data_IF_606544501267
#
_entry.id   IF_606544501267
#
_cell.length_a   1.000
_cell.length_b   1.000
_cell.length_c   1.000
_cell.angle_alpha   90.00
_cell.angle_beta   90.00
_cell.angle_gamma   90.00
#
_symmetry.space_group_name_H-M   'P 1'
#
loop_
_entity.id
_entity.type
_entity.pdbx_description
1 polymer ?
#
# COMPACT_ATOMS: atom_id res chain seq x y z
N UNK A 1 11.98 25.53 11.90
CA UNK A 1 12.08 23.91 11.98
C UNK A 1 11.81 23.56 13.27
N UNK A 2 10.71 22.51 13.14
CA UNK A 2 10.56 21.67 14.76
C UNK A 2 11.92 20.77 14.73
N UNK A 3 12.49 20.72 15.99
CA UNK A 3 13.96 20.00 16.11
C UNK A 3 13.18 18.38 16.79
N UNK A 4 12.03 17.98 16.28
CA UNK A 4 11.53 16.90 16.60
C UNK A 4 11.56 15.42 15.99
N UNK A 5 11.89 15.71 14.48
CA UNK A 5 11.56 14.99 12.89
C UNK A 5 13.28 14.73 12.93
N UNK A 6 14.29 15.23 13.80
CA UNK A 6 15.86 15.24 13.28
C UNK A 6 16.07 14.10 13.54
N UNK A 7 15.24 13.70 14.80
CA UNK A 7 15.87 12.87 16.43
C UNK A 7 15.53 11.29 15.95
N UNK A 8 14.53 11.25 15.17
CA UNK A 8 14.17 9.75 14.46
C UNK A 8 14.67 8.89 13.22
N UNK A 9 15.22 10.33 12.69
CA UNK A 9 15.91 9.55 11.54
C UNK A 9 17.40 8.73 12.09
N UNK A 10 18.39 8.68 13.39
CA UNK A 10 19.46 8.50 13.28
C UNK A 10 19.28 6.79 13.99
N UNK A 11 18.19 6.21 14.41
CA UNK A 11 18.24 4.50 15.06
C UNK A 11 18.39 3.54 13.20
N UNK A 12 17.75 4.11 11.86
CA UNK A 12 17.46 3.35 11.21
C UNK A 12 19.40 3.26 9.91
N UNK A 13 19.92 2.43 10.42
CA UNK A 13 21.26 2.14 10.12
C UNK A 13 21.55 1.28 9.49
N UNK A 14 19.67 0.13 9.01
CA UNK A 14 20.21 -1.17 8.32
C UNK A 14 19.01 0.20 6.71
N UNK A 15 19.67 -0.57 5.84
CA UNK A 15 19.42 0.18 3.98
C UNK A 15 18.14 -1.33 3.70
N UNK A 16 17.06 -1.27 3.63
CA UNK A 16 16.33 -1.88 4.06
C UNK A 16 15.91 -2.28 2.22
N UNK A 17 15.51 -3.45 1.87
CA UNK A 17 15.48 -4.13 0.70
C UNK A 17 13.96 -3.38 0.14
N UNK A 18 13.55 -3.20 -1.45
CA UNK A 18 12.79 -2.90 -2.04
C UNK A 18 11.58 -4.44 -1.15
N UNK A 19 11.80 -5.53 -1.66
CA UNK A 19 10.81 -6.60 -1.35
C UNK A 19 10.95 -7.09 -0.01
N UNK A 20 10.16 -7.20 1.10
CA UNK A 20 10.23 -7.32 2.39
C UNK A 20 8.91 -8.03 2.60
N UNK A 21 9.54 -9.23 3.07
CA UNK A 21 8.87 -10.38 3.82
C UNK A 21 8.46 -10.29 5.22
N UNK A 22 8.64 -8.98 6.09
CA UNK A 22 8.59 -8.57 7.01
C UNK A 22 8.37 -7.57 7.72
N UNK A 23 7.95 -7.12 8.70
CA UNK A 23 7.48 -6.13 8.96
C UNK A 23 8.63 -5.61 10.53
N UNK A 24 9.35 -4.72 9.62
CA UNK A 24 10.80 -3.84 10.75
C UNK A 24 10.52 -3.61 11.88
N UNK A 25 10.79 -3.75 12.92
CA UNK A 25 10.76 -3.43 14.38
C UNK A 25 10.27 -1.87 14.73
N UNK A 26 11.20 -1.07 14.00
CA UNK A 26 10.70 0.54 14.19
C UNK A 26 9.30 0.95 13.24
N UNK A 27 9.00 0.28 12.49
CA UNK A 27 7.70 0.26 11.75
C UNK A 27 6.34 -0.51 12.69
N UNK A 28 6.78 -1.58 13.32
CA UNK A 28 5.84 -2.41 14.24
C UNK A 28 5.31 -1.16 15.34
N UNK A 29 6.99 -0.58 15.43
CA UNK A 29 6.62 0.49 17.15
C UNK A 29 5.78 1.58 16.56
N UNK A 30 5.62 2.05 15.36
CA UNK A 30 4.73 2.96 14.79
C UNK A 30 3.51 2.85 14.35
N UNK A 31 3.25 1.66 14.25
CA UNK A 31 1.86 0.98 13.97
C UNK A 31 1.59 0.81 15.44
N UNK A 32 2.05 0.75 16.28
CA UNK A 32 1.40 0.84 17.97
C UNK A 32 1.46 2.08 18.79
N UNK A 33 2.36 3.08 17.79
CA UNK A 33 2.36 4.00 18.62
C UNK A 33 1.18 5.39 17.97
N UNK A 34 0.99 4.75 16.80
CA UNK A 34 0.34 6.20 15.69
C UNK A 34 -1.21 5.46 15.45
N UNK A 35 -1.53 4.03 14.90
CA UNK A 35 -2.55 3.69 15.08
C UNK A 35 -3.09 2.66 16.33
N UNK A 36 -2.51 2.47 17.46
CA UNK A 36 -2.82 1.98 18.26
C UNK A 36 -3.51 0.58 17.98
N UNK A 37 -2.36 -0.31 16.69
CA UNK A 37 -3.03 -1.55 16.27
C UNK A 37 -2.83 -1.91 17.47
N UNK A 38 -3.26 -3.36 17.68
CA UNK A 38 -3.24 -4.54 18.56
C UNK A 38 -3.80 -5.88 17.66
N UNK A 39 -3.34 -7.22 17.82
CA UNK A 39 -3.46 -8.34 17.12
C UNK A 39 -5.22 -8.65 17.27
N UNK A 40 -6.11 -8.46 18.39
CA UNK A 40 -7.54 -7.79 18.52
C UNK A 40 -7.98 -6.78 18.08
N UNK A 41 -7.56 -5.88 17.91
CA UNK A 41 -8.50 -4.81 16.91
C UNK A 41 -8.09 -4.93 15.57
N UNK A 42 -6.71 -5.41 14.82
CA UNK A 42 -6.65 -5.68 13.54
C UNK A 42 -7.67 -7.35 13.05
N UNK A 43 -7.61 -8.43 14.45
CA UNK A 43 -8.82 -9.14 13.91
C UNK A 43 -10.18 -9.02 13.67
N UNK A 44 -10.65 -7.97 14.38
CA UNK A 44 -11.88 -7.55 14.98
C UNK A 44 -12.83 -6.53 13.77
N UNK A 45 -11.39 -5.08 13.53
CA UNK A 45 -11.66 -4.54 12.10
C UNK A 45 -11.50 -5.66 11.02
N UNK A 46 -10.76 -6.63 10.47
CA UNK A 46 -10.42 -7.20 9.22
C UNK A 46 -11.58 -8.32 8.98
N UNK A 47 -12.08 -8.36 10.33
CA UNK A 47 -13.24 -9.01 10.28
C UNK A 47 -14.78 -8.63 9.90
N UNK A 48 -15.03 -6.97 10.45
CA UNK A 48 -15.76 -6.28 10.49
C UNK A 48 -15.70 -5.47 8.42
N UNK A 49 -14.37 -5.30 8.14
CA UNK A 49 -14.63 -4.66 6.81
C UNK A 49 -14.98 -6.02 5.80
N UNK A 50 -14.66 -7.37 6.14
CA UNK A 50 -15.29 -8.27 5.26
C UNK A 50 -16.57 -8.43 5.01
N UNK A 51 -16.95 -8.13 6.01
CA UNK A 51 -18.55 -9.06 6.24
C UNK A 51 -18.85 -7.03 5.52
N UNK A 52 -18.41 -6.14 5.63
CA UNK A 52 -19.39 -5.00 4.71
C UNK A 52 -18.49 -4.96 2.98
N UNK A 53 -17.53 -6.34 2.83
CA UNK A 53 -17.08 -5.96 1.37
C UNK A 53 -18.41 -7.47 0.92
N UNK A 54 -18.91 -8.24 1.79
CA UNK A 54 -19.33 -9.60 1.29
C UNK A 54 -20.63 -9.35 0.96
N UNK A 55 -21.46 -8.03 2.33
CA UNK A 55 -23.05 -7.20 2.25
C UNK A 55 -22.93 -6.56 0.80
N UNK A 56 -21.73 -6.25 0.17
CA UNK A 56 -21.76 -5.39 -1.28
C UNK A 56 -20.93 -6.58 -2.37
N UNK A 57 -21.49 -7.60 -2.91
CA UNK A 57 -21.31 -8.42 -3.70
C UNK A 57 -21.12 -7.56 -4.66
N UNK A 58 -22.51 -6.99 -5.24
CA UNK A 58 -22.26 -6.52 -6.51
C UNK A 58 -21.21 -5.35 -7.15
N UNK A 59 -20.68 -5.09 -6.20
CA UNK A 59 -19.14 -4.30 -6.08
C UNK A 59 -18.30 -5.19 -6.27
N UNK A 60 -17.84 -5.80 -5.41
CA UNK A 60 -16.63 -6.25 -5.46
C UNK A 60 -16.74 -7.38 -7.03
N UNK A 61 -17.73 -8.18 -6.93
CA UNK A 61 -17.87 -9.02 -8.19
C UNK A 61 -17.64 -10.40 -7.88
N UNK A 62 -17.21 -10.55 -6.35
CA UNK A 62 -17.20 -11.73 -5.92
C UNK A 62 -15.59 -11.74 -5.77
N UNK A 63 -14.82 -11.18 -5.55
CA UNK A 63 -13.35 -10.97 -5.95
C UNK A 63 -12.88 -11.30 -3.97
N UNK A 64 -12.14 -12.23 -3.73
CA UNK A 64 -11.88 -13.01 -2.45
C UNK A 64 -10.68 -11.88 -2.45
N UNK A 65 -10.72 -11.42 -1.05
CA UNK A 65 -9.74 -10.30 -0.57
C UNK A 65 -8.33 -10.72 0.23
N UNK A 66 -7.26 -10.85 0.04
CA UNK A 66 -6.35 -11.25 0.92
C UNK A 66 -6.01 -10.36 2.28
N UNK A 67 -5.72 -10.81 3.28
CA UNK A 67 -6.08 -9.98 4.81
C UNK A 67 -4.91 -9.25 4.67
N UNK A 68 -3.59 -9.13 3.98
CA UNK A 68 -2.15 -8.93 3.68
C UNK A 68 -3.16 -6.80 3.08
N UNK A 69 -3.89 -7.06 1.93
CA UNK A 69 -4.30 -6.31 1.13
C UNK A 69 -4.94 -5.13 2.00
N UNK A 70 -6.58 -6.18 2.36
CA UNK A 70 -7.83 -5.25 3.37
C UNK A 70 -6.48 -4.40 4.50
N UNK A 71 -5.64 -5.05 5.19
CA UNK A 71 -4.73 -4.81 6.20
C UNK A 71 -4.11 -3.36 5.94
N UNK A 72 -3.53 -3.15 4.88
CA UNK A 72 -2.91 -1.76 4.09
C UNK A 72 -4.17 -1.19 4.35
N UNK A 73 -5.21 -1.32 3.97
CA UNK A 73 -6.16 -0.12 3.65
C UNK A 73 -6.58 0.22 5.01
N UNK A 74 -6.77 -0.50 6.11
CA UNK A 74 -7.45 -0.42 7.73
C UNK A 74 -6.37 0.46 8.26
N UNK A 75 -4.71 0.37 7.51
CA UNK A 75 -3.75 1.18 8.04
C UNK A 75 -3.80 2.66 7.75
N UNK A 76 -3.71 2.38 6.31
CA UNK A 76 -3.98 3.77 5.53
C UNK A 76 -5.22 4.81 6.40
N UNK A 77 -6.81 4.08 6.67
CA UNK A 77 -7.36 4.43 7.28
C UNK A 77 -7.36 4.52 8.80
N UNK A 78 -6.25 4.39 9.22
CA UNK A 78 -5.80 4.51 11.21
C UNK A 78 -6.85 3.91 11.61
N UNK A 79 -7.74 2.59 10.84
CA UNK A 79 -8.54 1.58 11.15
C UNK A 79 -10.07 1.58 11.43
N UNK A 80 -10.21 3.43 10.87
CA UNK A 80 -11.99 3.86 10.33
C UNK A 80 -12.29 2.87 9.45
N UNK A 81 -13.13 1.81 9.90
CA UNK A 81 -13.36 0.94 9.30
C UNK A 81 -14.37 1.36 7.74
N UNK A 82 -15.03 2.47 7.88
CA UNK A 82 -15.53 3.47 7.05
C UNK A 82 -14.98 4.02 6.05
N UNK A 83 -14.13 4.51 6.30
CA UNK A 83 -13.56 4.86 5.52
C UNK A 83 -12.29 3.99 4.80
N UNK A 84 -11.69 2.94 4.89
CA UNK A 84 -11.00 1.80 4.69
C UNK A 84 -12.01 1.61 3.44
N UNK A 85 -13.36 1.04 3.59
CA UNK A 85 -14.59 0.32 2.86
C UNK A 85 -14.59 1.67 1.69
N UNK A 86 -14.72 2.67 2.15
CA UNK A 86 -14.27 3.74 1.06
C UNK A 86 -13.66 3.83 0.14
N UNK A 87 -12.42 3.54 0.85
CA UNK A 87 -11.20 3.59 -0.44
C UNK A 87 -10.93 2.62 -1.29
N UNK A 88 -11.54 1.31 -0.75
CA UNK A 88 -11.92 -0.02 -1.49
C UNK A 88 -12.80 0.18 -2.37
N UNK A 89 -14.00 0.40 -2.52
CA UNK A 89 -15.11 0.93 -3.10
C UNK A 89 -14.48 1.75 -4.12
N UNK A 90 -14.21 2.81 -4.13
CA UNK A 90 -13.53 3.62 -5.04
C UNK A 90 -12.67 3.52 -5.97
N UNK A 91 -11.69 2.13 -5.59
CA UNK A 91 -10.82 1.97 -6.33
C UNK A 91 -11.68 0.60 -6.98
N UNK A 92 -12.47 -0.21 -6.47
CA UNK A 92 -13.24 -1.00 -7.51
C UNK A 92 -14.03 -0.65 -8.26
N UNK A 93 -14.51 0.83 -8.35
CA UNK A 93 -15.74 1.51 -9.10
C UNK A 93 -14.17 2.21 -10.45
N UNK A 94 -13.21 2.40 -9.64
CA UNK A 94 -12.60 2.92 -10.69
C UNK A 94 -11.78 2.05 -11.87
N UNK A 95 -11.22 0.68 -11.50
CA UNK A 95 -11.50 -0.26 -12.03
C UNK A 95 -12.31 -0.43 -13.12
N UNK A 96 -13.24 -0.56 -12.87
CA UNK A 96 -14.52 -1.17 -13.17
C UNK A 96 -14.59 0.32 -14.59
N UNK A 97 -14.53 1.55 -14.30
CA UNK A 97 -14.76 2.97 -15.22
C UNK A 97 -13.59 2.77 -15.95
N UNK A 98 -12.24 2.27 -15.60
CA UNK A 98 -11.15 2.98 -16.67
C UNK A 98 -10.77 1.33 -17.19
N UNK A 99 -11.04 0.23 -17.46
CA UNK A 99 -10.72 -1.10 -17.67
C UNK A 99 -9.57 -1.28 -18.63
N UNK A 100 -9.42 -0.01 -19.45
CA UNK A 100 -7.93 -0.21 -19.99
C UNK A 100 -7.29 -0.04 -20.00
N UNK A 101 -6.63 0.84 -18.27
CA UNK A 101 -5.83 1.00 -17.65
C UNK A 101 -5.63 -0.23 -16.91
N UNK A 102 -6.48 -1.13 -16.46
CA UNK A 102 -6.66 -2.18 -15.40
C UNK A 102 -6.15 -3.23 -16.10
N UNK A 103 -6.85 -3.54 -17.11
CA UNK A 103 -6.90 -4.41 -17.61
C UNK A 103 -5.17 -5.13 -17.91
N UNK A 104 -5.03 -6.49 -18.45
CA UNK A 104 -3.44 -6.93 -18.61
C UNK A 104 -2.91 -6.20 -19.66
N UNK A 105 -1.81 -5.83 -19.31
CA UNK A 105 -0.77 -5.32 -20.52
C UNK A 105 -0.64 -6.82 -21.54
N UNK A 106 -0.80 -6.57 -22.88
CA UNK A 106 0.05 -7.98 -23.11
C UNK A 106 1.51 -8.39 -22.80
N UNK A 107 1.79 -9.67 -22.98
CA UNK A 107 3.07 -9.67 -22.50
C UNK A 107 4.38 -9.49 -23.94
N UNK A 108 3.67 -9.21 -24.69
CA UNK A 108 4.11 -8.82 -26.17
C UNK A 108 4.95 -7.34 -25.94
N UNK A 109 4.25 -6.62 -25.40
CA UNK A 109 4.28 -4.95 -24.66
C UNK A 109 5.57 -5.25 -23.73
N UNK A 110 5.86 -5.82 -23.36
CA UNK A 110 7.14 -6.12 -22.16
C UNK A 110 8.43 -6.64 -23.17
N UNK A 111 8.28 -7.08 -24.13
CA UNK A 111 9.00 -8.11 -24.87
C UNK A 111 9.71 -6.99 -26.05
N UNK A 112 8.71 -6.55 -26.59
CA UNK A 112 8.86 -5.50 -27.95
C UNK A 112 9.40 -4.08 -27.69
N UNK A 113 8.78 -3.98 -26.78
CA UNK A 113 9.81 -1.92 -26.58
C UNK A 113 10.20 -1.85 -25.06
N UNK A 114 11.46 -1.36 -25.37
CA UNK A 114 12.06 -0.74 -24.16
C UNK A 114 11.47 0.00 -23.60
N UNK A 115 11.08 0.11 -22.13
CA UNK A 115 10.01 0.89 -21.24
C UNK A 115 11.01 2.36 -21.29
N UNK A 116 10.22 3.26 -21.76
CA UNK A 116 10.78 4.20 -21.36
C UNK A 116 11.30 4.99 -20.53
N UNK A 117 12.19 4.76 -20.12
CA UNK A 117 13.18 5.24 -18.41
C UNK A 117 12.61 6.59 -18.02
N UNK A 118 11.15 6.74 -18.18
CA UNK A 118 10.56 8.15 -17.15
C UNK A 118 10.69 7.83 -16.10
N UNK A 119 10.02 6.47 -15.28
CA UNK A 119 10.06 6.21 -14.03
C UNK A 119 10.94 4.77 -13.85
N UNK A 120 11.72 5.35 -12.30
CA UNK A 120 12.44 3.87 -12.08
C UNK A 120 12.60 3.54 -11.07
N UNK A 121 12.13 2.43 -10.11
CA UNK A 121 11.96 2.32 -9.04
C UNK A 121 13.27 1.09 -8.37
N UNK A 122 13.73 2.32 -7.04
CA UNK A 122 14.70 1.80 -6.44
C UNK A 122 14.68 0.81 -6.01
N UNK A 123 15.79 -0.23 -5.86
CA UNK A 123 15.81 -1.61 -5.51
C UNK A 123 15.90 -1.25 -3.81
N UNK A 124 16.13 -0.41 -3.18
CA UNK A 124 16.50 0.21 -1.59
C UNK A 124 15.45 1.23 -1.29
N UNK A 125 14.77 0.80 0.02
CA UNK A 125 14.10 1.83 0.95
C UNK A 125 14.70 2.89 1.26
N UNK A 126 14.16 4.25 1.54
CA UNK A 126 14.30 5.01 2.35
C UNK A 126 14.65 4.57 3.81
N UNK A 127 15.45 5.29 4.48
CA UNK A 127 15.59 4.99 5.65
C UNK A 127 14.49 4.83 6.91
N UNK A 128 12.93 5.53 6.89
CA UNK A 128 12.03 5.59 7.09
C UNK A 128 11.02 4.32 6.61
N UNK A 129 11.58 3.63 5.52
CA UNK A 129 11.15 2.51 4.77
C UNK A 129 10.21 2.49 3.40
N UNK A 130 9.54 3.65 3.04
CA UNK A 130 9.18 3.85 1.85
C UNK A 130 10.12 3.20 0.64
N UNK A 131 9.28 2.91 0.23
CA UNK A 131 9.83 2.76 -1.43
C UNK A 131 9.44 4.03 -2.05
N UNK A 132 11.43 4.10 -3.19
CA UNK A 132 11.62 5.52 -3.79
C UNK A 132 11.49 4.93 -5.20
N UNK A 133 10.63 6.14 -6.09
CA UNK A 133 9.89 6.22 -7.17
C UNK A 133 10.85 7.40 -7.66
N UNK A 134 11.98 7.47 -8.96
CA UNK A 134 12.28 8.52 -9.47
C UNK A 134 11.66 8.26 -10.64
N UNK A 135 11.22 10.12 -10.83
CA UNK A 135 10.50 10.47 -12.00
C UNK A 135 11.52 10.97 -12.86
N UNK A 136 11.75 10.80 -14.31
CA UNK A 136 12.80 11.53 -15.08
C UNK A 136 11.98 12.16 -16.18
N UNK A 137 11.98 13.16 -15.97
CA UNK A 137 10.66 14.08 -16.91
C UNK A 137 11.93 15.22 -17.70
N UNK A 138 12.13 14.99 -18.99
CA UNK A 138 12.72 15.96 -20.11
C UNK A 138 14.14 15.29 -20.04
N UNK A 139 14.71 14.14 -19.54
CA UNK A 139 15.98 13.69 -19.81
C UNK A 139 16.20 13.55 -21.87
N UNK A 140 16.96 14.19 -22.11
CA UNK A 140 17.29 14.58 -23.60
C UNK A 140 18.02 12.69 -23.80
#
# INVERSE_FOLDING_TARGET
>A
MSSSSVKLIQECNEILPFEMKYLPDFVQKKLKEELKETPEKKRKSLLELKKMLDANEQLTGGVDFHEDFLTQYLRHSKYDIQRAFYHIRNMLLQRKKDRTLFDGIPDELFITKDSPKFFLLLPKRCPEGCTVIIFQYGKK
#
